data_IF_313132546277
#
_entry.id   IF_313132546277
#
_cell.length_a   1.000
_cell.length_b   1.000
_cell.length_c   1.000
_cell.angle_alpha   90.00
_cell.angle_beta   90.00
_cell.angle_gamma   90.00
#
_symmetry.space_group_name_H-M   'P 1'
#
loop_
_entity.id
_entity.type
_entity.pdbx_description
1 polymer ?
#
# COMPACT_ATOMS: atom_id res chain seq x y z
N UNK A 1 -11.84 -2.43 6.28
CA UNK A 1 -11.34 -4.23 6.67
C UNK A 1 -10.38 -4.06 6.12
N UNK A 2 -9.51 -4.96 6.58
CA UNK A 2 -8.01 -5.27 5.86
C UNK A 2 -8.14 -5.53 4.15
N UNK A 3 -7.32 -5.45 3.20
CA UNK A 3 -7.46 -5.64 2.01
C UNK A 3 -6.52 -6.42 1.44
N UNK A 4 -5.45 -5.84 1.79
CA UNK A 4 -3.95 -6.12 0.90
C UNK A 4 -3.20 -6.25 1.95
N UNK A 5 -2.22 -7.05 1.87
CA UNK A 5 -0.64 -7.23 2.49
C UNK A 5 0.64 -7.36 1.78
N UNK A 6 1.28 -6.67 2.35
CA UNK A 6 2.67 -7.02 1.58
C UNK A 6 3.79 -6.89 2.74
N UNK A 7 5.03 -7.76 2.93
CA UNK A 7 5.73 -8.39 3.57
C UNK A 7 7.26 -7.83 2.91
N UNK A 8 7.93 -6.37 4.03
CA UNK A 8 9.30 -6.38 3.69
C UNK A 8 10.04 -7.51 4.50
N UNK A 9 10.85 -8.71 4.25
CA UNK A 9 11.44 -9.53 4.63
C UNK A 9 13.21 -9.09 4.83
N UNK A 10 13.52 -8.01 4.86
CA UNK A 10 14.89 -7.33 4.83
C UNK A 10 14.78 -7.11 6.38
N UNK A 11 13.44 -6.09 6.91
CA UNK A 11 13.08 -5.40 7.92
C UNK A 11 12.22 -5.81 9.01
N UNK A 12 11.68 -7.39 8.12
CA UNK A 12 10.78 -7.78 9.30
C UNK A 12 9.38 -7.21 9.38
N UNK A 13 8.76 -6.47 8.17
CA UNK A 13 7.46 -5.58 8.86
C UNK A 13 6.58 -6.12 8.16
N UNK A 14 5.74 -5.61 8.38
CA UNK A 14 4.44 -5.94 7.71
C UNK A 14 3.17 -4.27 6.92
N UNK A 15 2.84 -4.58 5.97
CA UNK A 15 2.36 -3.61 5.45
C UNK A 15 0.89 -3.75 5.08
N UNK A 16 -0.21 -3.07 5.38
CA UNK A 16 -1.24 -3.17 4.97
C UNK A 16 -2.28 -2.22 4.23
N UNK A 17 -3.06 -2.41 3.33
CA UNK A 17 -3.91 -1.65 3.49
C UNK A 17 -5.57 -1.73 4.60
N UNK A 18 -6.22 -0.85 5.01
CA UNK A 18 -7.74 -1.25 5.45
C UNK A 18 -8.60 -0.44 4.93
N UNK A 19 -9.81 -0.87 3.87
CA UNK A 19 -10.31 0.36 3.18
C UNK A 19 -11.53 0.30 4.14
N UNK A 20 -11.53 0.32 5.59
CA UNK A 20 -12.96 0.34 6.11
C UNK A 20 -12.26 1.78 7.02
N UNK A 21 -10.87 2.31 7.08
CA UNK A 21 -10.23 2.95 7.48
C UNK A 21 -9.80 3.92 6.86
N UNK A 22 -9.49 3.66 5.58
CA UNK A 22 -8.55 4.38 4.68
C UNK A 22 -7.42 4.96 4.91
N UNK A 23 -6.88 3.56 5.06
CA UNK A 23 -5.32 3.77 5.72
C UNK A 23 -4.68 2.76 5.18
N UNK A 24 -3.31 3.29 5.07
CA UNK A 24 -2.33 2.08 5.06
C UNK A 24 -1.08 1.79 6.20
N UNK A 25 -0.94 0.51 6.68
CA UNK A 25 -0.59 0.96 8.37
C UNK A 25 0.92 -0.24 8.07
N UNK A 26 1.77 -0.02 9.12
CA UNK A 26 2.77 -1.07 8.79
C UNK A 26 2.91 -1.65 10.80
N UNK A 27 3.25 -2.61 10.70
CA UNK A 27 3.94 -3.09 11.86
C UNK A 27 4.84 -4.22 11.97
N UNK A 28 5.77 -4.69 12.68
CA UNK A 28 6.39 -5.79 12.83
C UNK A 28 5.53 -7.26 12.48
N UNK A 29 6.08 -7.67 12.11
CA UNK A 29 5.55 -9.26 11.88
C UNK A 29 5.34 -10.24 13.38
N UNK A 30 6.15 -9.48 14.30
CA UNK A 30 5.30 -9.54 15.88
C UNK A 30 4.13 -8.98 16.13
N UNK A 31 3.79 -7.99 15.37
CA UNK A 31 2.26 -7.57 15.51
C UNK A 31 2.25 -6.04 16.32
N UNK A 32 3.64 -5.72 16.70
CA UNK A 32 4.43 -4.79 17.64
C UNK A 32 4.48 -3.53 16.99
N UNK A 33 4.22 -2.36 17.50
CA UNK A 33 4.75 -1.16 16.27
C UNK A 33 3.95 -0.86 15.52
N UNK A 34 2.97 -1.17 15.58
CA UNK A 34 1.92 -0.65 14.79
C UNK A 34 1.75 0.80 14.32
N UNK A 35 1.77 1.69 13.17
CA UNK A 35 1.46 2.78 12.82
C UNK A 35 1.22 3.01 11.64
N UNK A 36 0.46 4.10 11.25
CA UNK A 36 -0.21 4.57 10.50
C UNK A 36 0.71 5.23 9.14
N UNK A 37 1.07 4.85 8.08
CA UNK A 37 1.80 5.67 7.07
C UNK A 37 1.44 6.39 6.04
N UNK A 38 0.05 6.03 5.35
CA UNK A 38 -0.87 7.17 4.79
C UNK A 38 -1.92 6.77 4.78
N UNK A 39 -2.78 8.13 4.57
CA UNK A 39 -3.95 8.61 5.24
C UNK A 39 -4.78 9.89 4.70
N UNK A 40 -5.96 9.97 4.66
CA UNK A 40 -6.02 11.00 3.64
C UNK A 40 -5.89 11.30 2.10
N UNK A 41 -6.87 11.49 1.94
CA UNK A 41 -7.16 11.51 0.06
C UNK A 41 -6.58 9.91 -0.19
N UNK A 42 -6.99 9.12 0.73
CA UNK A 42 -6.97 7.69 -0.01
C UNK A 42 -8.72 7.53 0.48
N UNK A 43 -9.05 7.14 -0.75
CA UNK A 43 -10.31 6.15 -0.56
C UNK A 43 -10.64 4.29 -0.84
N UNK A 44 -10.97 4.04 0.07
CA UNK A 44 -11.53 2.12 -0.19
C UNK A 44 -9.53 1.31 -0.90
N UNK A 45 -8.82 1.82 0.10
CA UNK A 45 -7.06 1.13 -0.32
C UNK A 45 -7.34 -0.68 -0.61
N UNK A 46 -6.66 -0.69 -1.59
CA UNK A 46 -6.88 -2.36 -1.92
C UNK A 46 -5.95 -3.07 -1.78
N UNK A 47 -5.06 -3.67 -2.91
CA UNK A 47 -4.22 -3.82 -3.28
C UNK A 47 -2.63 -2.85 -2.93
N UNK A 48 -1.58 -4.27 -2.14
CA UNK A 48 -0.10 -3.03 -1.67
C UNK A 48 0.89 -4.06 -2.34
N UNK A 49 1.78 -3.34 -2.60
CA UNK A 49 3.18 -4.03 -2.86
C UNK A 49 4.23 -3.45 -1.93
N UNK A 50 5.17 -4.09 -1.89
CA UNK A 50 6.61 -3.12 -0.76
C UNK A 50 8.17 -3.70 -2.01
N UNK A 51 8.61 -2.95 -1.85
CA UNK A 51 10.03 -3.24 -2.72
C UNK A 51 11.12 -2.67 -1.49
N UNK A 52 11.52 -3.47 -1.12
CA UNK A 52 12.68 -3.42 0.05
C UNK A 52 14.26 -2.71 -0.31
N UNK A 53 14.36 -3.06 -1.30
CA UNK A 53 15.68 -2.52 -2.31
C UNK A 53 15.51 -1.36 -2.39
N UNK A 54 14.32 -0.40 -2.97
CA UNK A 54 14.38 0.41 -2.92
C UNK A 54 13.80 1.50 -2.42
N UNK A 55 13.09 0.87 -1.37
CA UNK A 55 12.64 1.75 -0.03
C UNK A 55 11.32 2.05 -0.44
N UNK A 56 10.25 1.19 -1.45
CA UNK A 56 9.01 2.03 -1.66
C UNK A 56 8.00 1.03 -2.16
N UNK A 57 6.95 1.51 -1.50
CA UNK A 57 5.44 0.75 -1.84
C UNK A 57 4.83 1.49 -2.33
N UNK A 58 4.08 0.98 -3.18
CA UNK A 58 3.03 0.91 -4.02
C UNK A 58 1.61 0.32 -3.91
N UNK A 59 0.07 1.40 -4.03
CA UNK A 59 -0.90 0.54 -3.74
C UNK A 59 -1.83 1.03 -4.97
N UNK A 60 -2.85 0.38 -5.18
CA UNK A 60 -4.27 0.48 -5.55
C UNK A 60 -5.40 1.10 -5.02
N UNK A 61 -5.81 1.96 -5.22
CA UNK A 61 -6.98 3.13 -4.36
C UNK A 61 -7.53 3.05 -5.59
N UNK A 62 -9.32 2.17 -5.51
CA UNK A 62 -10.60 2.17 -6.06
C UNK A 62 -11.20 2.97 -5.95
N UNK A 63 -11.27 3.57 -4.78
CA UNK A 63 -12.61 4.66 -4.23
C UNK A 63 -13.15 5.61 -5.41
N UNK A 64 -13.29 6.63 -5.43
CA UNK A 64 -14.63 7.67 -5.88
C UNK A 64 -13.38 8.14 -6.93
N UNK A 65 -11.92 8.43 -6.78
CA UNK A 65 -10.78 8.75 -7.72
C UNK A 65 -9.85 7.46 -7.89
N UNK A 66 -10.35 6.75 -8.96
CA UNK A 66 -9.52 5.43 -9.10
C UNK A 66 -8.24 5.92 -9.09
N UNK A 67 -6.92 5.30 -8.65
CA UNK A 67 -5.81 5.39 -8.87
C UNK A 67 -4.42 4.65 -8.26
N UNK A 68 -3.80 4.41 -9.17
CA UNK A 68 -2.22 4.07 -8.44
C UNK A 68 -1.31 4.78 -7.70
N UNK A 69 -0.69 4.88 -6.74
CA UNK A 69 0.14 5.88 -6.33
C UNK A 69 1.28 4.96 -5.21
N UNK A 70 2.35 5.60 -5.18
CA UNK A 70 3.46 5.29 -4.68
C UNK A 70 3.61 6.03 -3.26
N UNK A 71 4.81 6.07 -2.52
CA UNK A 71 5.28 5.81 -1.35
C UNK A 71 6.74 5.86 -0.75
N UNK A 72 7.85 6.32 -0.43
CA UNK A 72 8.12 5.69 0.64
C UNK A 72 7.70 5.22 1.74
N UNK A 73 9.06 3.82 1.62
CA UNK A 73 8.13 2.80 2.94
C UNK A 73 8.07 3.08 4.33
N UNK A 74 8.09 4.49 4.60
CA UNK A 74 8.10 5.12 6.03
C UNK A 74 6.89 6.06 5.84
N UNK A 75 6.14 6.34 4.63
CA UNK A 75 4.94 6.86 4.43
C UNK A 75 5.10 8.24 3.63
N UNK A 76 6.46 8.63 3.72
CA UNK A 76 7.04 9.79 3.03
C UNK A 76 7.39 9.57 1.09
N UNK A 77 6.96 11.01 0.73
CA UNK A 77 6.90 10.90 -0.79
C UNK A 77 6.62 10.42 -1.35
N UNK A 78 4.63 10.68 -0.87
CA UNK A 78 3.91 9.84 -1.48
C UNK A 78 3.24 10.65 -2.95
N UNK A 79 3.61 10.32 -3.96
CA UNK A 79 2.60 10.58 -5.42
C UNK A 79 1.69 9.79 -5.99
N UNK A 80 0.82 10.22 -6.46
CA UNK A 80 -0.10 9.31 -7.42
C UNK A 80 0.91 9.33 -8.99
N UNK A 81 0.96 7.90 -9.07
CA UNK A 81 1.40 7.25 -10.35
C UNK A 81 0.76 7.37 -11.38
N UNK A 82 -0.49 6.86 -11.36
CA UNK A 82 -1.42 6.75 -12.33
C UNK A 82 -3.01 6.91 -11.86
N UNK A 83 -3.40 8.00 -12.68
CA UNK A 83 -5.30 8.75 -12.35
C UNK A 83 -5.92 9.08 -13.47
N UNK A 84 -5.40 8.39 -14.54
CA UNK A 84 -6.34 9.09 -15.80
C UNK A 84 -6.70 7.32 -16.42
N UNK A 85 -7.47 7.24 -16.90
CA UNK A 85 -8.38 6.26 -17.35
C UNK A 85 -8.43 4.72 -16.52
N UNK A 86 -8.44 4.83 -15.22
CA UNK A 86 -8.79 3.60 -14.13
C UNK A 86 -9.87 3.89 -13.86
N UNK A 87 -10.71 2.85 -14.73
CA UNK A 87 -11.78 2.70 -13.84
C UNK A 87 -12.24 1.19 -12.46
N UNK A 88 -11.58 0.63 -12.54
CA UNK A 88 -11.27 -0.69 -11.37
C UNK A 88 -9.57 -1.21 -11.29
N UNK A 89 -8.78 -0.31 -10.60
CA UNK A 89 -6.92 -1.47 -10.48
C UNK A 89 -7.40 -2.44 -9.31
N UNK A 90 -8.42 -3.66 -9.53
CA UNK A 90 -8.44 -4.66 -8.88
C UNK A 90 -7.42 -5.73 -9.05
N UNK A 91 -6.27 -5.09 -9.82
CA UNK A 91 -5.01 -6.05 -9.76
C UNK A 91 -3.77 -4.98 -10.39
N UNK A 92 -3.07 -4.56 -9.34
CA UNK A 92 -1.51 -4.45 -9.26
C UNK A 92 -0.69 -5.54 -9.96
N UNK A 93 -0.37 -5.80 -10.76
CA UNK A 93 0.28 -6.98 -11.32
C UNK A 93 2.06 -6.27 -12.04
N UNK A 94 2.42 -5.87 -11.17
CA UNK A 94 3.79 -5.98 -11.37
C UNK A 94 4.55 -6.75 -11.46
N UNK A 95 5.19 -8.04 -11.68
CA UNK A 95 6.64 -8.93 -11.60
C UNK A 95 7.23 -8.67 -10.30
N UNK A 96 6.34 -9.17 -8.74
CA UNK A 96 7.20 -10.11 -8.56
C UNK A 96 6.78 -10.72 -7.07
N UNK A 97 6.53 -12.08 -7.68
CA UNK A 97 5.45 -12.87 -6.97
C UNK A 97 6.14 -13.22 -5.39
N UNK A 98 4.75 -13.16 -4.54
CA UNK A 98 4.91 -13.90 -3.11
C UNK A 98 6.44 -14.86 -2.68
N UNK A 99 6.33 -14.08 -1.51
CA UNK A 99 7.28 -15.62 -0.59
C UNK A 99 6.56 -15.20 0.84
#
# INVERSE_FOLDING_TARGET
>A
MPRGIAVDWVAGNLYWTDSGRDVIEVAQMSGQYRKTLISGMIDEPYAIVVDPQRGTMYWADWGNHPKIETAAMDGTLRQTLVHENIQWPTGLYSVIVVA
#
